data_IF_139844088861
#
_entry.id   IF_139844088861
#
_cell.length_a   1.000
_cell.length_b   1.000
_cell.length_c   1.000
_cell.angle_alpha   90.00
_cell.angle_beta   90.00
_cell.angle_gamma   90.00
#
_symmetry.space_group_name_H-M   'P 1'
#
loop_
_entity.id
_entity.type
_entity.pdbx_description
1 polymer ?
#
# COMPACT_ATOMS: atom_id res chain seq x y z
N UNK A 1 -36.45 15.15 39.80
CA UNK A 1 -37.52 13.79 39.53
C UNK A 1 -36.24 12.70 38.94
N UNK A 2 -36.11 12.07 39.93
CA UNK A 2 -35.05 10.32 39.72
C UNK A 2 -36.24 9.60 38.94
N UNK A 3 -35.81 8.67 37.46
CA UNK A 3 -36.44 7.22 37.23
C UNK A 3 -35.66 6.47 37.44
N UNK A 4 -34.59 5.80 37.86
CA UNK A 4 -33.89 4.43 38.02
C UNK A 4 -34.86 3.71 37.54
N UNK A 5 -34.40 2.60 36.56
CA UNK A 5 -34.89 1.28 36.89
C UNK A 5 -33.80 0.80 35.39
N UNK A 6 -32.75 -0.32 36.05
CA UNK A 6 -33.25 -1.98 36.58
C UNK A 6 -32.48 -2.69 34.97
N UNK A 7 -31.55 -3.54 35.32
CA UNK A 7 -30.81 -4.14 34.42
C UNK A 7 -31.49 -5.49 34.99
N UNK A 8 -31.44 -6.48 33.94
CA UNK A 8 -32.09 -7.90 34.46
C UNK A 8 -30.85 -8.70 33.21
N UNK A 9 -30.29 -9.30 34.01
CA UNK A 9 -29.07 -10.68 33.21
C UNK A 9 -29.84 -11.61 33.79
N UNK A 10 -29.82 -12.32 32.16
CA UNK A 10 -30.23 -14.16 32.08
C UNK A 10 -29.28 -14.70 31.58
N UNK A 11 -28.59 -15.24 32.94
CA UNK A 11 -27.30 -16.75 31.79
C UNK A 11 -28.04 -17.80 31.73
N UNK A 12 -28.54 -18.58 31.03
CA UNK A 12 -28.65 -19.61 30.89
C UNK A 12 -27.76 -20.87 30.36
N UNK A 13 -27.01 -21.78 31.94
CA UNK A 13 -26.72 -22.95 31.52
C UNK A 13 -27.13 -24.14 30.92
N UNK A 14 -26.75 -24.45 29.60
CA UNK A 14 -26.94 -26.04 29.44
C UNK A 14 -25.79 -26.99 28.91
N UNK A 15 -25.70 -27.81 30.06
CA UNK A 15 -24.15 -28.97 29.97
C UNK A 15 -25.37 -30.22 29.01
N UNK A 16 -24.43 -30.54 27.90
CA UNK A 16 -24.54 -31.96 28.24
C UNK A 16 -23.07 -32.68 27.40
N UNK A 17 -22.25 -33.53 28.03
CA UNK A 17 -21.17 -34.27 27.98
C UNK A 17 -21.05 -35.29 27.60
N UNK A 18 -20.22 -35.30 26.23
CA UNK A 18 -19.80 -36.71 25.51
C UNK A 18 -18.64 -37.13 25.25
N UNK A 19 -17.75 -37.79 25.92
CA UNK A 19 -16.70 -38.40 26.10
C UNK A 19 -16.34 -38.79 24.79
N UNK A 20 -15.33 -39.36 24.20
CA UNK A 20 -13.75 -39.34 24.28
C UNK A 20 -13.23 -39.56 23.18
N UNK A 21 -11.64 -39.37 22.91
CA UNK A 21 -10.81 -40.15 22.79
C UNK A 21 -9.60 -38.77 22.95
N UNK A 22 -8.51 -39.47 23.86
CA UNK A 22 -6.87 -38.82 23.61
C UNK A 22 -6.45 -39.31 21.80
N UNK A 23 -5.61 -38.10 21.83
CA UNK A 23 -4.04 -38.62 21.51
C UNK A 23 -3.43 -37.70 21.39
N UNK A 24 -2.44 -37.28 22.56
CA UNK A 24 -1.47 -36.48 22.65
C UNK A 24 -0.23 -37.00 21.51
N UNK A 25 -0.17 -35.44 21.22
CA UNK A 25 1.30 -35.52 19.77
C UNK A 25 1.83 -34.05 20.43
N UNK A 26 3.18 -34.49 21.45
CA UNK A 26 4.09 -33.77 21.64
C UNK A 26 4.77 -33.74 20.56
N UNK A 27 5.28 -32.56 19.46
CA UNK A 27 5.35 -32.47 18.80
C UNK A 27 6.50 -31.16 19.45
N UNK A 28 7.87 -32.06 19.15
CA UNK A 28 9.37 -31.41 19.63
C UNK A 28 9.48 -29.61 19.02
N UNK A 29 9.74 -29.01 19.57
CA UNK A 29 10.15 -27.53 19.62
C UNK A 29 11.55 -27.77 18.89
N UNK A 30 11.28 -28.15 17.22
CA UNK A 30 12.88 -28.10 16.47
C UNK A 30 13.29 -26.78 16.71
N UNK A 31 14.12 -26.19 16.99
CA UNK A 31 15.08 -25.11 16.58
C UNK A 31 15.58 -25.21 15.17
N UNK A 32 14.17 -24.18 14.63
CA UNK A 32 15.06 -23.55 13.16
C UNK A 32 15.54 -22.84 13.07
N UNK A 33 16.86 -23.24 13.20
CA UNK A 33 18.34 -22.93 12.78
C UNK A 33 17.85 -21.28 12.13
N UNK A 34 17.97 -19.73 12.44
CA UNK A 34 18.16 -18.72 11.89
C UNK A 34 19.38 -18.43 11.10
N UNK A 35 19.30 -19.46 9.98
CA UNK A 35 19.90 -19.03 8.70
C UNK A 35 19.48 -18.08 8.49
N UNK A 36 20.50 -16.82 8.75
CA UNK A 36 20.20 -15.57 8.45
C UNK A 36 20.78 -15.57 6.93
N UNK A 37 19.83 -15.39 6.11
CA UNK A 37 19.72 -15.17 4.07
C UNK A 37 19.43 -13.84 5.06
N UNK A 38 21.25 -12.82 4.66
CA UNK A 38 21.30 -11.61 4.45
C UNK A 38 20.50 -10.54 3.52
N UNK A 39 19.27 -10.35 3.76
CA UNK A 39 18.49 -9.23 3.33
C UNK A 39 19.56 -8.46 2.09
N UNK A 40 19.39 -8.80 1.29
CA UNK A 40 20.37 -7.84 -0.11
C UNK A 40 20.25 -5.88 0.22
N UNK A 41 21.16 -5.55 0.34
CA UNK A 41 20.85 -4.06 0.56
C UNK A 41 20.80 -3.80 -0.79
N UNK A 42 19.89 -2.18 -1.17
CA UNK A 42 19.56 -1.93 -2.11
C UNK A 42 20.50 -1.30 -2.63
N UNK A 43 21.37 -0.64 -1.99
CA UNK A 43 22.49 0.16 -2.80
C UNK A 43 23.83 -1.48 -3.43
N UNK A 44 23.61 -2.40 -3.48
CA UNK A 44 24.70 -3.61 -3.81
C UNK A 44 24.32 -3.85 -5.17
N UNK A 45 22.82 -3.53 -5.88
CA UNK A 45 22.35 -3.70 -6.74
C UNK A 45 23.27 -2.68 -8.12
N UNK A 46 23.49 -3.55 -9.25
CA UNK A 46 24.36 -2.95 -10.57
C UNK A 46 23.56 -3.28 -11.85
N UNK A 47 23.35 -2.27 -12.86
CA UNK A 47 22.58 -2.38 -14.00
C UNK A 47 23.00 -3.69 -14.71
N UNK A 48 22.70 -4.34 -15.57
CA UNK A 48 23.26 -5.17 -16.89
C UNK A 48 23.75 -4.36 -17.63
N UNK A 49 23.12 -2.83 -17.81
CA UNK A 49 23.67 -2.18 -19.16
C UNK A 49 24.38 -1.31 -18.48
N UNK A 50 24.76 -0.48 -19.77
CA UNK A 50 25.00 1.38 -19.43
C UNK A 50 23.76 1.76 -19.22
N UNK A 51 23.90 2.80 -18.32
CA UNK A 51 22.75 4.06 -18.36
C UNK A 51 22.14 4.85 -19.77
N UNK A 52 20.94 4.49 -19.97
CA UNK A 52 20.60 5.31 -20.61
C UNK A 52 21.23 6.95 -20.77
N UNK A 53 21.04 7.54 -22.33
CA UNK A 53 22.05 8.85 -22.45
C UNK A 53 21.38 9.71 -21.52
N UNK A 54 19.93 9.85 -21.58
CA UNK A 54 18.90 11.18 -20.69
C UNK A 54 19.70 10.73 -19.55
N UNK A 55 19.95 9.69 -19.07
CA UNK A 55 20.15 9.58 -17.49
C UNK A 55 21.70 8.76 -16.77
N UNK A 56 22.51 9.93 -17.24
CA UNK A 56 24.02 9.03 -17.18
C UNK A 56 24.16 9.30 -15.66
N UNK A 57 23.69 10.34 -14.75
CA UNK A 57 23.57 10.48 -13.49
C UNK A 57 22.61 9.28 -12.38
N UNK A 58 21.73 8.78 -13.14
CA UNK A 58 20.78 7.25 -12.40
C UNK A 58 21.78 6.73 -11.45
N UNK A 59 21.48 6.61 -10.33
CA UNK A 59 21.57 5.43 -9.72
C UNK A 59 21.59 3.60 -10.22
N UNK A 60 22.55 2.99 -9.61
CA UNK A 60 22.81 1.92 -10.24
C UNK A 60 21.29 1.01 -9.62
N UNK A 61 20.94 1.14 -8.47
CA UNK A 61 19.73 0.50 -7.90
C UNK A 61 18.19 0.95 -9.12
N UNK A 62 18.44 2.50 -9.17
CA UNK A 62 17.01 2.91 -10.24
C UNK A 62 17.53 2.73 -11.61
N UNK A 63 18.65 2.33 -12.36
CA UNK A 63 18.75 1.80 -13.41
C UNK A 63 18.53 0.15 -13.21
N UNK A 64 18.80 -0.51 -12.52
CA UNK A 64 18.09 -1.96 -12.50
C UNK A 64 16.47 -1.56 -12.57
N UNK A 65 16.06 -0.97 -11.88
CA UNK A 65 14.88 -0.70 -11.82
C UNK A 65 14.32 -0.97 -12.95
N UNK A 66 14.73 0.17 -13.93
CA UNK A 66 14.32 0.79 -15.27
C UNK A 66 14.76 -0.69 -16.38
N UNK A 67 15.76 -1.41 -15.91
CA UNK A 67 15.49 -2.34 -17.32
C UNK A 67 15.07 -3.00 -16.79
N UNK A 68 14.31 -3.42 -15.39
CA UNK A 68 12.75 -4.30 -14.82
C UNK A 68 11.59 -4.12 -15.26
N UNK A 69 11.65 -2.67 -15.83
CA UNK A 69 10.17 -2.16 -16.28
C UNK A 69 10.73 -2.36 -17.94
N UNK A 70 11.71 -2.11 -18.22
CA UNK A 70 11.63 -2.40 -19.85
C UNK A 70 11.25 -3.57 -20.25
N UNK A 71 12.07 -4.58 -19.15
CA UNK A 71 11.83 -5.81 -19.72
C UNK A 71 10.47 -6.55 -19.03
N UNK A 72 9.62 -5.54 -19.03
CA UNK A 72 7.77 -6.16 -19.49
C UNK A 72 7.55 -5.59 -20.22
N UNK A 73 8.14 -5.51 -21.08
CA UNK A 73 7.62 -4.55 -22.57
C UNK A 73 6.39 -4.49 -23.23
N UNK A 74 5.99 -3.66 -22.21
CA UNK A 74 5.00 -2.82 -22.67
C UNK A 74 4.59 -1.46 -23.58
N UNK A 75 3.90 -1.64 -24.50
CA UNK A 75 3.33 -0.48 -25.35
C UNK A 75 3.43 0.57 -24.85
N UNK A 76 3.53 1.85 -25.90
CA UNK A 76 3.93 3.38 -25.31
C UNK A 76 2.59 3.52 -24.94
N UNK A 77 2.29 4.12 -23.65
CA UNK A 77 0.85 4.50 -23.38
C UNK A 77 0.17 5.60 -23.81
N UNK A 78 0.45 6.47 -24.76
CA UNK A 78 0.08 6.97 -25.70
C UNK A 78 -0.30 6.30 -26.96
N UNK A 79 -0.26 5.06 -27.17
CA UNK A 79 -0.59 4.24 -28.44
C UNK A 79 -2.17 3.25 -27.82
N UNK A 80 -2.49 3.44 -26.23
CA UNK A 80 -3.21 2.37 -25.73
C UNK A 80 -4.29 3.51 -25.11
N UNK A 81 -6.03 2.56 -25.33
CA UNK A 81 -6.77 3.22 -24.39
C UNK A 81 -6.28 3.41 -22.54
N UNK A 82 -6.98 4.80 -22.19
CA UNK A 82 -6.99 4.81 -20.65
C UNK A 82 -7.75 3.59 -19.83
N UNK A 83 -8.28 2.62 -20.26
CA UNK A 83 -8.95 1.36 -20.03
C UNK A 83 -7.56 0.34 -19.63
N UNK A 84 -6.47 0.40 -21.26
CA UNK A 84 -5.50 -0.73 -21.26
C UNK A 84 -4.42 0.22 -20.77
N UNK A 85 -4.19 1.18 -20.53
CA UNK A 85 -2.62 1.74 -20.24
C UNK A 85 -2.89 1.82 -17.92
N UNK A 86 -4.26 1.84 -18.06
CA UNK A 86 -4.42 1.45 -16.42
C UNK A 86 -3.72 -0.03 -16.05
N UNK A 87 -4.26 -1.34 -17.35
CA UNK A 87 -3.30 -2.61 -16.69
C UNK A 87 -2.24 -2.62 -17.28
N UNK A 88 -1.17 -1.49 -17.65
CA UNK A 88 0.17 -1.97 -17.84
C UNK A 88 0.68 -1.84 -16.36
N UNK A 89 2.16 -2.44 -16.26
CA UNK A 89 2.98 -2.93 -15.53
C UNK A 89 3.23 -1.46 -15.00
N UNK A 90 3.05 -0.84 -13.64
CA UNK A 90 3.73 -0.19 -13.43
C UNK A 90 5.50 0.22 -12.32
N UNK A 91 6.22 1.23 -12.56
CA UNK A 91 7.23 1.40 -12.30
C UNK A 91 7.38 0.99 -10.56
N UNK A 92 6.45 0.83 -9.99
CA UNK A 92 5.98 0.11 -8.44
C UNK A 92 5.73 -1.02 -8.39
N UNK A 93 4.95 -1.92 -9.86
CA UNK A 93 5.56 -3.33 -10.19
C UNK A 93 6.95 -3.84 -10.12
N UNK A 94 7.76 -3.09 -11.26
CA UNK A 94 8.86 -3.07 -11.24
C UNK A 94 10.34 -3.04 -10.03
N UNK A 95 9.74 -2.34 -9.47
CA UNK A 95 10.37 -2.09 -8.20
C UNK A 95 10.10 -3.81 -7.22
N UNK A 96 8.87 -3.90 -7.09
CA UNK A 96 8.46 -4.90 -6.24
C UNK A 96 8.90 -6.85 -7.20
N UNK A 97 9.12 -6.22 -8.64
CA UNK A 97 9.76 -7.76 -8.85
C UNK A 97 11.15 -7.57 -8.36
N UNK A 98 12.11 -6.73 -8.56
CA UNK A 98 13.49 -6.15 -7.98
C UNK A 98 13.54 -6.98 -7.56
N UNK A 99 12.98 -6.22 -5.86
CA UNK A 99 12.98 -6.82 -4.93
C UNK A 99 12.97 -7.85 -4.34
N UNK A 100 11.80 -8.85 -5.12
CA UNK A 100 11.77 -10.10 -4.98
C UNK A 100 12.75 -10.63 -5.53
N UNK A 101 13.43 -10.60 -7.00
CA UNK A 101 14.36 -11.26 -7.48
C UNK A 101 15.75 -10.64 -6.83
N UNK A 102 16.20 -10.33 -6.15
CA UNK A 102 17.16 -10.18 -5.38
C UNK A 102 16.78 -10.12 -3.75
N UNK A 103 16.15 -11.15 -3.30
CA UNK A 103 15.72 -11.19 -2.20
C UNK A 103 15.97 -9.68 -0.89
N UNK A 104 15.51 -8.70 -1.38
CA UNK A 104 15.69 -7.63 -0.59
C UNK A 104 14.13 -7.45 0.06
N UNK A 105 14.41 -7.11 1.29
CA UNK A 105 13.74 -7.01 2.73
C UNK A 105 12.89 -5.69 2.13
N UNK A 106 10.93 -5.62 2.33
CA UNK A 106 10.77 -4.93 2.44
C UNK A 106 10.70 -4.11 3.70
N UNK A 107 10.80 -2.70 3.41
CA UNK A 107 11.31 -1.74 5.13
C UNK A 107 10.09 -2.00 6.04
N UNK A 108 9.87 -2.33 6.79
CA UNK A 108 8.56 -2.28 8.02
C UNK A 108 7.97 -1.04 7.86
N UNK A 109 7.01 -1.19 8.28
CA UNK A 109 5.67 -0.58 8.06
C UNK A 109 5.62 -0.10 9.65
N UNK A 110 5.70 0.86 10.18
CA UNK A 110 5.07 0.88 11.47
C UNK A 110 3.48 1.56 11.16
N UNK A 111 2.27 1.49 10.75
CA UNK A 111 1.57 2.26 10.25
C UNK A 111 0.41 1.86 10.41
N UNK A 112 -0.82 1.71 10.88
CA UNK A 112 -2.26 1.78 10.48
C UNK A 112 -2.59 1.93 8.99
N UNK A 113 -3.77 1.45 8.10
CA UNK A 113 -4.28 1.65 7.39
C UNK A 113 -5.79 1.37 7.13
N UNK A 114 -6.37 2.05 7.07
CA UNK A 114 -7.78 2.14 7.01
C UNK A 114 -8.48 3.15 5.38
N UNK A 115 -9.28 2.48 5.23
CA UNK A 115 -10.04 2.83 4.19
C UNK A 115 -11.77 4.03 4.56
N UNK A 116 -11.91 5.30 4.24
CA UNK A 116 -13.31 5.69 4.43
C UNK A 116 -13.31 6.09 2.82
N UNK A 117 -14.81 6.16 2.47
CA UNK A 117 -15.27 7.04 1.45
C UNK A 117 -16.15 8.26 1.81
N UNK A 118 -15.86 9.05 1.39
CA UNK A 118 -16.81 10.43 1.63
C UNK A 118 -17.99 10.67 0.05
N UNK A 119 -18.61 11.91 0.74
CA UNK A 119 -19.37 12.13 -0.58
C UNK A 119 -18.88 13.70 -0.85
N UNK A 120 -18.96 13.76 -2.57
CA UNK A 120 -18.45 14.89 -2.89
C UNK A 120 -19.60 15.41 -4.07
N UNK A 121 -19.75 16.30 -5.09
CA UNK A 121 -20.26 16.66 -5.98
C UNK A 121 -20.39 15.82 -6.67
N UNK A 122 -21.73 15.18 -7.38
CA UNK A 122 -21.63 13.83 -8.21
C UNK A 122 -21.34 12.45 -7.73
N UNK A 123 -21.15 12.67 -6.78
CA UNK A 123 -20.64 10.99 -6.17
C UNK A 123 -20.45 10.84 -4.87
N UNK A 124 -19.36 9.38 -4.78
CA UNK A 124 -18.55 9.39 -3.95
C UNK A 124 -16.44 9.13 -4.07
N UNK A 125 -16.18 9.70 -3.35
CA UNK A 125 -14.79 9.01 -3.36
C UNK A 125 -14.14 8.34 -2.26
N UNK A 126 -12.93 7.52 -2.49
CA UNK A 126 -12.13 6.59 -1.46
C UNK A 126 -11.26 7.24 -0.61
N UNK A 127 -11.05 7.42 0.16
CA UNK A 127 -9.79 7.52 0.66
C UNK A 127 -9.23 6.14 1.47
N UNK A 128 -8.07 6.64 1.29
CA UNK A 128 -6.80 5.34 2.06
C UNK A 128 -5.82 6.57 3.10
N UNK A 129 -6.13 5.76 4.56
CA UNK A 129 -5.77 6.45 5.50
C UNK A 129 -4.77 5.78 5.98
N UNK A 130 -3.26 6.40 6.33
CA UNK A 130 -2.17 5.74 6.65
C UNK A 130 -1.63 6.25 8.37
N UNK A 131 -1.80 5.82 9.26
CA UNK A 131 -1.63 6.76 10.79
C UNK A 131 -0.61 5.81 11.16
N UNK A 132 0.55 7.10 11.43
CA UNK A 132 1.62 6.26 12.58
C UNK A 132 1.41 5.72 13.64
N UNK A 133 2.04 4.81 14.09
CA UNK A 133 2.00 3.92 15.33
C UNK A 133 3.52 4.66 16.41
N UNK A 134 3.32 5.69 16.56
CA UNK A 134 4.15 6.55 17.25
C UNK A 134 3.19 6.48 18.87
N UNK A 135 2.46 6.44 18.97
CA UNK A 135 1.50 6.64 20.08
C UNK A 135 1.59 7.81 20.42
N UNK A 136 1.99 9.00 19.47
CA UNK A 136 1.45 10.30 19.72
C UNK A 136 -0.03 10.46 19.94
N UNK A 137 -0.77 11.37 20.65
CA UNK A 137 -2.32 12.01 20.57
C UNK A 137 -2.46 12.93 19.28
N UNK A 138 -1.54 13.61 18.93
CA UNK A 138 -1.62 13.76 17.63
C UNK A 138 -1.05 14.35 16.67
N UNK A 139 -1.28 13.76 15.73
CA UNK A 139 -0.52 14.31 13.89
C UNK A 139 -0.78 15.37 13.22
N UNK A 140 0.45 15.91 12.55
CA UNK A 140 0.29 16.60 11.14
C UNK A 140 -0.49 15.74 10.66
N UNK A 141 -1.58 16.39 9.60
CA UNK A 141 -1.85 15.88 8.38
C UNK A 141 -1.16 15.90 6.95
N UNK A 142 -1.21 15.24 5.79
CA UNK A 142 -1.07 15.44 4.79
C UNK A 142 -2.01 14.92 3.51
N UNK A 143 -2.80 15.62 3.11
CA UNK A 143 -3.60 15.34 1.64
C UNK A 143 -3.08 14.84 0.36
N UNK A 144 -2.84 13.77 0.10
CA UNK A 144 -1.75 13.21 -0.68
C UNK A 144 -2.35 12.56 -2.06
N UNK A 145 -2.48 13.33 -3.19
CA UNK A 145 -2.94 13.07 -4.56
C UNK A 145 -1.78 12.04 -5.22
N UNK A 146 -2.10 11.15 -5.61
CA UNK A 146 -1.17 10.44 -6.59
C UNK A 146 -0.87 10.72 -7.85
N UNK A 147 0.16 10.51 -8.60
CA UNK A 147 -0.10 11.16 -9.91
C UNK A 147 -0.08 10.06 -10.71
N UNK A 148 -0.04 10.42 -11.98
CA UNK A 148 -0.41 9.13 -13.01
C UNK A 148 -1.47 10.42 -14.73
N UNK A 149 -1.28 11.87 -14.51
CA UNK A 149 -1.52 12.18 -15.63
C UNK A 149 -3.31 12.49 -15.59
N UNK A 150 -3.37 12.31 -14.31
CA UNK A 150 -4.90 12.07 -14.23
C UNK A 150 -6.09 11.05 -14.64
N UNK A 151 -5.03 9.94 -15.64
CA UNK A 151 -5.60 8.74 -16.22
C UNK A 151 -5.32 7.73 -15.83
N UNK A 152 -3.79 7.06 -15.52
CA UNK A 152 -3.70 5.99 -14.80
C UNK A 152 -3.06 6.14 -13.45
N UNK A 153 -2.23 4.80 -12.92
CA UNK A 153 -2.02 4.84 -11.34
C UNK A 153 -3.03 4.91 -10.37
N UNK A 154 -3.26 4.67 -9.64
CA UNK A 154 -4.24 4.48 -7.93
C UNK A 154 -3.39 4.69 -6.95
N UNK A 155 -4.35 4.44 -5.81
CA UNK A 155 -4.00 4.23 -4.43
C UNK A 155 -3.41 2.94 -4.78
N UNK A 156 -3.07 1.96 -4.92
CA UNK A 156 -2.17 0.87 -5.19
C UNK A 156 -0.60 1.17 -5.97
N UNK A 157 -0.86 1.73 -6.44
CA UNK A 157 0.48 1.97 -7.22
C UNK A 157 1.18 2.90 -6.31
N UNK A 158 0.68 3.70 -5.72
CA UNK A 158 1.37 4.87 -4.91
C UNK A 158 1.21 4.85 -3.24
N UNK A 159 1.14 3.38 -2.73
CA UNK A 159 0.85 2.67 -1.96
C UNK A 159 1.86 3.07 -0.73
N UNK A 160 3.42 2.56 -1.37
CA UNK A 160 4.66 2.13 -0.83
C UNK A 160 4.53 3.68 -0.34
N UNK A 161 4.58 4.73 -1.61
CA UNK A 161 5.09 6.19 -0.96
C UNK A 161 4.14 6.74 0.09
N UNK A 162 2.99 6.62 -0.16
CA UNK A 162 1.96 7.42 1.26
C UNK A 162 2.43 6.40 2.32
N UNK A 163 2.19 5.38 2.50
CA UNK A 163 2.71 4.56 3.93
C UNK A 163 4.11 4.89 4.03
N UNK A 164 5.11 4.92 3.00
CA UNK A 164 6.93 5.67 3.49
C UNK A 164 6.21 6.90 4.16
N UNK A 165 5.85 7.65 3.67
CA UNK A 165 5.75 9.12 3.98
C UNK A 165 5.16 9.31 5.43
N UNK A 166 4.06 8.94 5.33
CA UNK A 166 3.73 8.69 6.75
C UNK A 166 4.74 8.08 7.80
N UNK A 167 5.00 7.23 7.63
CA UNK A 167 6.24 6.36 8.05
C UNK A 167 7.34 7.08 8.66
N UNK A 168 7.85 7.94 7.57
CA UNK A 168 8.82 8.22 7.61
C UNK A 168 9.08 10.12 8.66
N UNK A 169 7.72 10.93 8.33
CA UNK A 169 7.37 12.46 8.51
C UNK A 169 6.65 12.32 9.81
N UNK A 170 6.37 11.29 10.57
CA UNK A 170 5.84 10.82 11.54
C UNK A 170 4.01 11.84 11.53
N UNK A 171 3.26 11.40 10.62
CA UNK A 171 2.11 12.60 9.97
C UNK A 171 1.55 11.26 9.28
N UNK A 172 0.17 11.68 9.68
CA UNK A 172 -1.52 10.78 9.10
C UNK A 172 -1.24 11.17 7.51
N UNK A 173 -1.41 10.18 6.63
CA UNK A 173 -1.49 10.50 5.01
C UNK A 173 -2.81 9.99 4.40
N UNK A 174 -3.69 10.74 4.39
CA UNK A 174 -4.64 10.69 3.55
C UNK A 174 -4.59 10.96 2.16
N UNK A 175 -4.61 9.44 1.43
CA UNK A 175 -4.41 9.20 -0.10
C UNK A 175 -5.73 9.37 -0.45
N UNK A 176 -5.78 9.80 -1.33
CA UNK A 176 -7.35 10.20 -1.81
C UNK A 176 -7.54 9.69 -3.43
N UNK A 177 -8.86 8.93 -3.71
CA UNK A 177 -8.85 8.39 -4.95
C UNK A 177 -9.42 9.13 -5.92
N UNK A 178 -9.27 10.60 -6.27
CA UNK A 178 -10.07 11.20 -7.24
C UNK A 178 -10.42 10.56 -8.33
N UNK A 179 -11.29 11.12 -8.76
CA UNK A 179 -11.96 10.53 -10.20
C UNK A 179 -11.13 10.84 -11.46
N UNK A 180 -10.88 9.92 -12.06
CA UNK A 180 -9.98 9.94 -13.41
C UNK A 180 -10.15 10.33 -14.52
N UNK A 181 -9.98 10.96 -15.55
CA UNK A 181 -10.08 11.12 -16.68
C UNK A 181 -10.06 9.78 -17.99
N UNK A 182 -10.72 9.43 -19.10
CA UNK A 182 -11.16 10.73 -19.56
C UNK A 182 -12.95 10.38 -19.15
N UNK A 183 -13.20 9.54 -18.06
CA UNK A 183 -14.45 9.47 -17.58
C UNK A 183 -14.65 10.42 -16.77
N UNK A 184 -14.24 11.59 -16.31
CA UNK A 184 -14.00 12.50 -15.60
C UNK A 184 -13.09 13.65 -15.98
N UNK A 185 -13.90 14.64 -17.22
CA UNK A 185 -12.92 15.75 -17.71
C UNK A 185 -12.74 16.83 -16.71
N UNK A 186 -11.70 17.33 -16.37
CA UNK A 186 -11.45 18.80 -15.74
C UNK A 186 -12.77 19.95 -15.60
N UNK A 187 -13.16 19.98 -14.49
CA UNK A 187 -12.23 20.04 -13.23
C UNK A 187 -12.56 18.93 -12.34
N UNK A 188 -13.23 17.94 -12.53
CA UNK A 188 -13.81 17.17 -11.41
C UNK A 188 -12.80 16.35 -10.37
N UNK A 189 -11.40 16.23 -11.03
CA UNK A 189 -10.41 15.16 -10.00
C UNK A 189 -9.99 16.29 -9.10
N UNK A 190 -10.01 17.76 -9.71
CA UNK A 190 -9.39 19.11 -8.73
C UNK A 190 -10.62 19.49 -7.82
N UNK A 191 -11.91 19.64 -8.14
CA UNK A 191 -13.12 19.17 -7.38
C UNK A 191 -13.26 17.98 -6.15
N UNK A 192 -12.99 17.24 -6.48
CA UNK A 192 -12.59 15.94 -5.62
C UNK A 192 -11.41 16.09 -4.37
N UNK A 193 -10.01 16.45 -5.48
CA UNK A 193 -9.32 16.47 -4.02
C UNK A 193 -9.27 17.57 -3.41
N UNK A 194 -10.13 19.24 -3.73
CA UNK A 194 -10.24 19.94 -3.04
C UNK A 194 -11.40 19.84 -1.92
N UNK A 195 -12.62 18.53 -2.10
CA UNK A 195 -13.27 18.53 -1.06
C UNK A 195 -13.05 17.30 -0.09
N UNK A 196 -11.91 16.60 -0.44
CA UNK A 196 -11.21 15.75 0.53
C UNK A 196 -10.66 16.54 1.94
#
# INVERSE_FOLDING_TARGET
MAVVFIAVFCSSCGSNNSTSNSTKDSTTAGSISTDTLKAQKPESLQPAGEKPAWGKNLTDPMAVVIEKLKSFNAPPIVTLSAVEARKQPSPADAVKAVMQQHSIAVPPNNIDTIGKDIMVPGGKIHLRIYTPKTGKDVYPVIVYYHGGGWVIADLKTYDASAAGLANMVEAVVVSVAYRQAPENKFPVAHNDSYAA
#
